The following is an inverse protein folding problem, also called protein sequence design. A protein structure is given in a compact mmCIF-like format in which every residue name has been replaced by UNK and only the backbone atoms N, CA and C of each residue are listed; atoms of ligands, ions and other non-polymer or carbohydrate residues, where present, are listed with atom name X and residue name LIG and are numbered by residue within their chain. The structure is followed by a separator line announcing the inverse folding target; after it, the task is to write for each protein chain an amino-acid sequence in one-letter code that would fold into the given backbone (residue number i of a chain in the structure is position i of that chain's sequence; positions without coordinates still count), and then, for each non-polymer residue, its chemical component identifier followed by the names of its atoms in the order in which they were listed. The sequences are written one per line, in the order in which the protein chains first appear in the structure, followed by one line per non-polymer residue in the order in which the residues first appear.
data_IF_429601474179
#
_entry.id   IF_429601474179
#
_cell.length_a   1.000
_cell.length_b   1.000
_cell.length_c   1.000
_cell.angle_alpha   90.00
_cell.angle_beta   90.00
_cell.angle_gamma   90.00
#
_symmetry.space_group_name_H-M   'P 1'
#
loop_
_entity.id
_entity.type
_entity.pdbx_description
1 polymer ?
#
# COMPACT_ATOMS: atom_id res chain seq x y z
N UNK A 1 -6.12 -31.67 7.80
CA UNK A 1 -5.53 -30.26 8.25
C UNK A 1 -6.41 -29.27 7.95
N UNK A 2 -7.30 -28.43 8.95
CA UNK A 2 -8.20 -27.37 9.07
C UNK A 2 -7.36 -26.31 9.32
N UNK A 3 -6.92 -25.76 8.25
CA UNK A 3 -6.29 -24.23 8.26
C UNK A 3 -7.31 -23.27 7.87
N UNK A 4 -7.58 -22.43 9.20
CA UNK A 4 -7.99 -21.34 9.00
C UNK A 4 -8.46 -21.09 7.80
N UNK A 5 -9.60 -20.49 7.11
CA UNK A 5 -10.66 -19.52 6.71
C UNK A 5 -11.00 -18.52 8.13
N UNK A 6 -10.07 -17.38 8.32
CA UNK A 6 -10.69 -16.45 8.95
C UNK A 6 -11.74 -15.80 8.26
N UNK A 7 -13.21 -15.45 8.24
CA UNK A 7 -13.83 -14.71 7.76
C UNK A 7 -13.78 -13.69 7.30
N UNK A 8 -13.39 -13.06 6.22
CA UNK A 8 -12.92 -11.83 5.61
C UNK A 8 -13.84 -10.65 6.46
N UNK A 9 -14.36 -10.91 7.36
CA UNK A 9 -14.98 -9.70 8.60
C UNK A 9 -13.74 -9.65 9.79
N UNK A 10 -13.17 -10.68 9.80
CA UNK A 10 -11.91 -11.14 11.09
C UNK A 10 -10.62 -10.96 10.34
N UNK A 11 -10.12 -11.22 9.23
CA UNK A 11 -9.14 -10.47 8.07
C UNK A 11 -9.32 -9.06 8.22
N UNK A 12 -9.91 -8.39 8.05
CA UNK A 12 -10.38 -7.19 7.72
C UNK A 12 -9.93 -6.37 9.26
N UNK A 13 -10.76 -7.07 10.83
CA UNK A 13 -10.56 -6.76 11.81
C UNK A 13 -9.06 -6.90 12.71
N UNK A 14 -8.81 -7.77 11.83
CA UNK A 14 -7.46 -8.42 12.36
C UNK A 14 -6.11 -6.97 11.82
N UNK A 15 -6.57 -6.42 10.49
CA UNK A 15 -5.52 -5.41 9.73
C UNK A 15 -6.04 -4.12 10.58
N UNK A 16 -7.18 -3.63 11.19
CA UNK A 16 -7.53 -2.89 12.10
C UNK A 16 -6.25 -2.91 12.85
N UNK A 17 -6.44 -3.52 13.92
CA UNK A 17 -6.14 -3.91 15.29
C UNK A 17 -4.37 -3.88 14.15
N UNK A 18 -3.25 -4.25 13.41
CA UNK A 18 -2.17 -3.96 13.23
C UNK A 18 -1.97 -2.91 12.88
N UNK A 19 -2.78 -1.98 12.27
CA UNK A 19 -2.71 -0.76 11.91
C UNK A 19 -2.92 0.48 12.75
N UNK A 20 -3.71 0.35 13.88
CA UNK A 20 -3.94 1.07 15.21
C UNK A 20 -2.70 0.44 16.22
N UNK A 21 -1.85 -0.16 16.14
CA UNK A 21 -0.45 -0.09 16.25
C UNK A 21 0.48 0.42 15.27
N UNK A 22 0.86 0.41 14.36
CA UNK A 22 1.59 0.94 13.16
C UNK A 22 1.36 2.65 13.45
N UNK A 23 -0.33 3.14 13.68
CA UNK A 23 -0.55 4.44 13.73
C UNK A 23 0.45 4.74 15.20
N UNK A 24 0.74 4.16 16.33
CA UNK A 24 1.67 4.15 17.24
C UNK A 24 2.85 4.31 17.15
N UNK A 25 3.91 3.76 16.00
CA UNK A 25 4.26 3.42 16.09
C UNK A 25 5.67 4.96 15.17
N UNK A 26 6.45 5.05 15.82
CA UNK A 26 7.49 6.05 15.34
C UNK A 26 8.35 5.67 14.45
N UNK A 27 8.08 5.51 12.49
CA UNK A 27 9.43 5.10 11.64
C UNK A 27 10.07 6.14 11.70
N UNK A 28 11.33 5.88 12.24
CA UNK A 28 12.81 6.51 11.62
C UNK A 28 12.86 7.22 10.07
N UNK A 29 12.50 6.11 9.34
CA UNK A 29 12.35 6.57 7.78
C UNK A 29 10.90 6.18 7.15
N UNK A 30 9.96 7.13 7.80
CA UNK A 30 8.67 6.64 7.39
C UNK A 30 7.99 6.72 5.67
N UNK A 31 9.00 7.21 4.87
CA UNK A 31 8.65 7.86 3.54
C UNK A 31 9.07 6.52 2.39
N UNK A 32 8.14 6.56 1.40
CA UNK A 32 8.62 5.59 0.21
C UNK A 32 8.49 6.80 -1.15
N UNK A 33 8.93 6.11 -1.75
CA UNK A 33 8.64 6.40 -3.26
C UNK A 33 7.61 5.77 -4.34
N UNK A 34 6.65 6.01 -4.68
CA UNK A 34 5.39 5.53 -5.82
C UNK A 34 5.39 6.25 -6.98
N UNK A 35 5.25 5.71 -8.28
CA UNK A 35 4.96 6.16 -9.51
C UNK A 35 2.86 5.65 -9.68
N UNK A 36 2.75 6.43 -10.02
CA UNK A 36 1.09 6.02 -10.25
C UNK A 36 0.42 5.53 -9.11
N UNK A 37 0.89 5.79 -7.98
CA UNK A 37 -0.26 5.04 -6.54
C UNK A 37 0.69 4.10 -6.11
N UNK A 38 1.72 3.49 -7.62
CA UNK A 38 2.30 2.20 -7.17
C UNK A 38 3.43 2.26 -6.07
N UNK A 39 3.88 1.71 -4.90
CA UNK A 39 5.48 2.29 -4.75
C UNK A 39 6.34 1.17 -5.14
N UNK A 40 7.62 1.68 -5.53
CA UNK A 40 8.79 1.26 -6.27
C UNK A 40 10.12 0.75 -5.84
N UNK A 41 10.70 -0.40 -6.08
CA UNK A 41 12.24 -0.24 -5.74
C UNK A 41 12.98 -0.15 -6.75
N UNK A 42 13.95 0.11 -6.99
CA UNK A 42 15.14 0.92 -7.70
C UNK A 42 16.41 0.45 -7.23
N UNK A 43 17.48 0.39 -8.13
CA UNK A 43 19.45 0.53 -7.69
C UNK A 43 19.74 1.95 -7.88
N UNK A 44 20.42 2.18 -7.00
CA UNK A 44 21.60 3.44 -7.04
C UNK A 44 22.93 3.35 -8.02
N UNK A 45 23.09 4.03 -8.69
CA UNK A 45 24.50 3.76 -9.08
C UNK A 45 25.59 4.50 -8.23
N UNK A 46 26.98 3.91 -8.99
CA UNK A 46 28.16 4.96 -7.97
C UNK A 46 27.76 6.01 -8.33
N UNK A 47 27.30 6.90 -9.23
CA UNK A 47 27.01 8.41 -9.56
C UNK A 47 25.87 8.94 -8.67
N UNK A 48 25.09 8.74 -8.18
CA UNK A 48 23.39 8.35 -7.19
C UNK A 48 22.21 8.91 -7.52
N UNK A 49 22.53 8.03 -9.18
CA UNK A 49 21.26 8.25 -9.81
C UNK A 49 20.62 6.62 -9.98
N UNK A 50 19.00 6.95 -10.17
CA UNK A 50 17.95 5.92 -9.81
C UNK A 50 18.42 4.87 -10.86
N UNK A 51 18.50 4.14 -10.57
CA UNK A 51 18.71 2.90 -12.02
C UNK A 51 17.63 1.68 -11.99
N UNK A 52 17.26 1.01 -13.18
CA UNK A 52 16.55 -0.19 -12.79
C UNK A 52 14.93 -0.21 -11.57
N UNK A 53 14.31 0.96 -11.62
CA UNK A 53 13.05 1.10 -11.26
C UNK A 53 11.54 -0.02 -11.51
N UNK A 54 11.61 -0.84 -10.20
CA UNK A 54 10.56 -1.53 -10.59
C UNK A 54 9.67 -1.67 -9.39
N UNK A 55 7.96 -1.90 -9.87
CA UNK A 55 6.93 -2.26 -9.31
C UNK A 55 7.35 -2.79 -7.59
N UNK A 56 6.93 -2.77 -6.76
CA UNK A 56 7.05 -3.70 -5.54
C UNK A 56 5.99 -3.41 -4.32
N UNK A 57 5.66 -4.56 -4.04
CA UNK A 57 4.39 -4.64 -3.04
C UNK A 57 5.06 -3.59 -1.95
N UNK A 58 4.27 -2.74 -1.09
CA UNK A 58 4.46 -1.46 0.01
C UNK A 58 5.53 -2.43 1.34
N UNK A 59 5.40 -2.92 1.69
CA UNK A 59 6.36 -4.17 2.57
C UNK A 59 7.46 -4.29 1.98
N UNK A 60 7.77 -4.60 0.66
CA UNK A 60 9.25 -4.98 0.38
C UNK A 60 9.82 -3.74 -0.37
N UNK A 61 9.20 -2.21 -0.31
CA UNK A 61 9.17 -1.08 -0.57
C UNK A 61 10.76 -0.31 0.34
N UNK A 62 11.72 -0.10 0.11
CA UNK A 62 12.38 0.58 0.65
C UNK A 62 11.83 2.15 1.47
N UNK A 63 12.39 2.36 2.69
CA UNK A 63 12.37 3.15 3.33
C UNK A 63 13.54 4.23 3.67
N UNK A 64 12.79 5.37 3.42
CA UNK A 64 13.91 6.69 3.51
C UNK A 64 13.00 7.98 4.28
N UNK A 65 14.05 8.80 4.47
CA UNK A 65 13.76 10.03 5.26
C UNK A 65 13.34 10.85 4.25
N UNK A 66 12.64 11.94 4.85
CA UNK A 66 12.24 12.97 3.87
C UNK A 66 12.64 13.14 2.74
N UNK A 67 13.89 13.91 3.12
CA UNK A 67 15.16 14.59 2.44
C UNK A 67 15.34 13.36 1.19
N UNK A 68 15.84 12.30 1.68
CA UNK A 68 15.79 11.39 0.70
C UNK A 68 15.46 10.77 -0.17
N UNK A 69 13.81 10.73 0.09
CA UNK A 69 13.12 9.87 -0.76
C UNK A 69 12.51 11.27 -1.55
N UNK A 70 12.58 13.02 -1.38
CA UNK A 70 12.12 13.56 -2.10
C UNK A 70 13.28 14.27 -3.35
N UNK A 71 14.77 13.90 -2.78
CA UNK A 71 15.99 13.46 -4.11
C UNK A 71 15.75 12.49 -4.59
N UNK A 72 15.39 11.34 -4.17
CA UNK A 72 15.26 10.31 -4.95
C UNK A 72 14.03 10.27 -6.01
N UNK A 73 12.61 10.67 -5.17
CA UNK A 73 11.62 10.56 -6.30
C UNK A 73 11.61 11.62 -7.01
N UNK A 74 12.57 12.92 -7.20
CA UNK A 74 12.96 13.40 -8.27
C UNK A 74 13.44 13.07 -9.69
N UNK A 75 14.77 11.97 -9.21
CA UNK A 75 15.05 11.04 -10.63
C UNK A 75 14.78 9.80 -10.70
N UNK A 76 13.35 9.52 -10.27
CA UNK A 76 12.68 8.14 -10.69
C UNK A 76 11.49 8.74 -11.63
N UNK A 77 11.79 7.44 -12.06
CA UNK A 77 10.88 7.64 -13.45
C UNK A 77 10.52 6.16 -13.64
N UNK A 78 9.08 6.19 -14.17
CA UNK A 78 8.44 4.25 -14.66
C UNK A 78 8.82 4.22 -15.88
N UNK A 79 7.90 3.22 -16.61
CA UNK A 79 8.34 3.13 -17.86
C UNK A 79 7.71 4.14 -19.05
N UNK A 80 6.90 4.43 -18.56
CA UNK A 80 5.72 5.73 -18.89
C UNK A 80 6.51 6.78 -18.73
N UNK A 81 7.25 7.50 -18.22
CA UNK A 81 7.96 8.51 -17.75
C UNK A 81 7.00 9.43 -16.99
N UNK A 82 6.67 8.81 -15.69
CA UNK A 82 6.07 9.28 -14.62
C UNK A 82 7.05 9.53 -13.83
N UNK A 83 6.60 10.83 -13.21
CA UNK A 83 7.79 11.10 -11.80
C UNK A 83 7.35 10.28 -10.54
N UNK A 84 8.55 9.72 -10.01
CA UNK A 84 8.30 9.42 -8.58
C UNK A 84 7.98 10.55 -7.62
N UNK A 85 6.70 9.80 -6.69
CA UNK A 85 6.08 10.73 -5.94
C UNK A 85 6.83 10.39 -4.11
N UNK A 86 6.84 11.60 -3.35
CA UNK A 86 6.93 10.94 -1.95
C UNK A 86 5.73 10.42 -1.01
N UNK A 87 5.47 9.85 -0.41
CA UNK A 87 4.66 9.35 0.27
C UNK A 87 5.08 9.10 1.24
N UNK A 88 4.30 9.38 2.89
CA UNK A 88 4.29 8.70 4.21
C UNK A 88 3.33 7.04 3.75
N UNK A 89 4.48 6.33 4.72
CA UNK A 89 4.04 4.72 5.00
C UNK A 89 2.86 4.44 5.51
N UNK A 90 2.18 5.18 6.31
CA UNK A 90 1.37 5.44 6.96
C UNK A 90 -0.03 5.77 5.91
N UNK A 91 0.22 7.19 5.06
CA UNK A 91 -0.97 7.72 4.51
C UNK A 91 -1.07 6.14 3.03
N UNK A 92 0.07 5.85 2.49
CA UNK A 92 0.19 4.88 1.69
C UNK A 92 -0.91 3.26 2.43
N UNK A 93 -0.59 3.17 3.84
CA UNK A 93 -1.60 2.01 3.93
C UNK A 93 -2.49 2.68 4.67
N UNK A 94 -3.07 3.58 4.95
CA UNK A 94 -4.43 4.02 4.96
C UNK A 94 -5.23 4.09 3.51
N UNK A 95 -4.56 4.20 2.53
CA UNK A 95 -5.34 4.63 1.27
C UNK A 95 -5.57 3.29 0.87
N UNK A 96 -4.63 2.14 1.10
CA UNK A 96 -4.81 0.82 0.84
C UNK A 96 -5.84 0.04 1.54
N UNK A 97 -6.13 0.28 2.85
CA UNK A 97 -7.28 0.00 3.64
C UNK A 97 -8.87 0.28 3.00
N UNK A 98 -9.07 2.31 2.87
CA UNK A 98 -9.80 2.54 2.51
C UNK A 98 -10.39 1.57 0.97
N UNK A 99 -9.32 1.96 0.29
CA UNK A 99 -9.69 0.77 -0.97
C UNK A 99 -10.14 -0.54 -0.88
N UNK A 100 -9.40 -1.47 0.02
CA UNK A 100 -10.11 -2.82 0.59
C UNK A 100 -11.61 -2.70 1.22
N UNK A 101 -11.90 -1.76 2.45
CA UNK A 101 -13.10 -1.50 2.84
C UNK A 101 -13.97 -0.92 1.97
N UNK A 102 -13.96 -0.08 0.25
CA UNK A 102 -15.04 0.03 -0.85
C UNK A 102 -15.17 -1.59 -1.58
N UNK A 103 -13.79 -1.96 -1.56
CA UNK A 103 -14.53 -3.56 -1.90
C UNK A 103 -15.40 -4.83 -1.49
N UNK A 104 -14.96 -4.31 -0.03
CA UNK A 104 -15.52 -5.33 0.99
C UNK A 104 -17.23 -5.11 1.75
N UNK A 105 -17.47 -3.23 1.01
CA UNK A 105 -18.54 -3.00 0.94
C UNK A 105 -19.56 -3.43 0.15
N UNK A 106 -18.93 -3.39 -1.17
CA UNK A 106 -19.53 -3.59 -2.51
C UNK A 106 -19.78 -4.83 -2.36
N UNK A 107 -18.44 -5.81 -1.79
CA UNK A 107 -19.53 -7.62 -1.86
C UNK A 107 -20.49 -7.62 -0.82
N UNK A 108 -20.05 -7.28 0.01
CA UNK A 108 -21.40 -7.34 1.22
C UNK A 108 -22.63 -6.36 0.56
N UNK A 109 -23.12 -5.88 0.04
CA UNK A 109 -24.00 -5.21 -0.95
C UNK A 109 -24.60 -6.18 -1.90
N UNK A 110 -23.40 -7.24 -2.85
CA UNK A 110 -24.23 -7.75 -3.58
C UNK A 110 -24.57 -9.20 -3.03
N UNK A 111 -23.89 -9.61 -1.76
CA UNK A 111 -24.26 -10.88 -0.94
C UNK A 111 -25.64 -11.04 -0.30
N UNK A 112 -26.26 -9.07 0.04
CA UNK A 112 -27.69 -8.88 0.67
C UNK A 112 -28.66 -8.94 -0.60
N UNK A 113 -28.11 -8.87 -1.68
CA UNK A 113 -29.02 -8.53 -3.19
C UNK A 113 -29.13 -10.05 -3.45
N UNK A 114 -27.97 -11.01 -2.97
CA UNK A 114 -28.57 -12.19 -3.16
C UNK A 114 -29.70 -13.14 -2.40
N UNK A 115 -29.14 -12.46 -1.05
CA UNK A 115 -30.25 -13.10 0.22
C UNK A 115 -31.90 -12.69 -0.03
N UNK A 116 -31.90 -11.41 -0.76
CA UNK A 116 -33.34 -10.39 -0.66
C UNK A 116 -33.69 -12.05 -2.51
N UNK A 117 -33.12 -11.76 -3.35
CA UNK A 117 -33.58 -12.88 -4.53
C UNK A 117 -33.93 -14.29 -3.82
N UNK A 118 -33.10 -14.85 -2.85
CA UNK A 118 -33.70 -16.06 -2.40
C UNK A 118 -35.24 -16.65 -1.40
N UNK A 119 -35.51 -14.72 -1.29
CA UNK A 119 -36.62 -14.66 -0.20
C UNK A 119 -37.84 -13.94 -1.13
N UNK A 120 -37.78 -13.70 -2.74
CA UNK A 120 -38.68 -13.03 -3.33
C UNK A 120 -39.01 -15.05 -4.72
#
# INVERSE_FOLDING_TARGET
MKTMMLTATEAVRAYEMALARLDRMTLVAPYLVECDGIPVTFDVDEDGYVTAVRRCAPHLARSFTRLDADRLASTVRNGDGTRGNVVHVRDAVHKALDAERAVMETLASFASLSELEEIM
#
